data_IF_389126081522
#
_entry.id   IF_389126081522
#
_cell.length_a   1.000
_cell.length_b   1.000
_cell.length_c   1.000
_cell.angle_alpha   90.00
_cell.angle_beta   90.00
_cell.angle_gamma   90.00
#
_symmetry.space_group_name_H-M   'P 1'
#
loop_
_entity.id
_entity.type
_entity.pdbx_description
1 polymer ?
#
# COMPACT_ATOMS: atom_id res chain seq x y z
N UNK A 1 -38.90 19.74 -22.54
CA UNK A 1 -37.36 20.32 -21.96
C UNK A 1 -36.70 19.44 -21.19
N UNK A 2 -35.47 19.18 -21.88
CA UNK A 2 -34.45 18.25 -21.68
C UNK A 2 -33.81 18.91 -21.25
N UNK A 3 -32.98 18.43 -18.96
CA UNK A 3 -32.11 19.25 -18.55
C UNK A 3 -30.90 19.05 -19.34
N UNK A 4 -29.95 20.01 -19.51
CA UNK A 4 -28.76 19.73 -20.18
C UNK A 4 -27.54 18.99 -19.19
N UNK A 5 -26.70 18.26 -19.39
CA UNK A 5 -25.68 17.65 -18.33
C UNK A 5 -24.12 18.78 -18.30
N UNK A 6 -23.63 18.46 -17.04
CA UNK A 6 -23.00 19.42 -17.55
C UNK A 6 -21.34 18.71 -17.80
N UNK A 7 -20.47 20.01 -18.01
CA UNK A 7 -19.02 19.67 -19.11
C UNK A 7 -18.46 18.42 -18.25
N UNK A 8 -18.21 17.66 -18.52
CA UNK A 8 -16.92 16.86 -17.77
C UNK A 8 -15.74 16.83 -19.08
N UNK A 9 -14.69 17.67 -17.89
CA UNK A 9 -13.32 18.04 -18.32
C UNK A 9 -12.72 16.33 -18.02
N UNK A 10 -12.35 15.92 -19.12
CA UNK A 10 -11.14 14.47 -19.56
C UNK A 10 -9.63 15.21 -19.05
N UNK A 11 -9.84 15.30 -17.18
CA UNK A 11 -8.33 14.68 -16.76
C UNK A 11 -8.22 13.53 -15.98
N UNK A 12 -6.92 13.07 -15.45
CA UNK A 12 -6.61 12.13 -14.70
C UNK A 12 -8.18 11.41 -14.29
N UNK A 13 -8.00 10.14 -13.98
CA UNK A 13 -9.18 9.40 -13.32
C UNK A 13 -9.00 10.46 -12.30
N UNK A 14 -10.22 10.83 -11.40
CA UNK A 14 -10.08 11.68 -10.28
C UNK A 14 -10.12 10.50 -9.43
N UNK A 15 -9.42 10.27 -8.46
CA UNK A 15 -9.53 8.78 -7.46
C UNK A 15 -10.91 9.07 -6.87
N UNK A 16 -11.33 10.16 -6.02
CA UNK A 16 -12.11 10.82 -5.57
C UNK A 16 -12.93 11.60 -6.15
N UNK A 17 -14.13 11.96 -6.57
CA UNK A 17 -15.33 12.79 -7.10
C UNK A 17 -16.54 12.96 -5.96
N UNK A 18 -16.36 14.41 -5.92
CA UNK A 18 -17.39 14.94 -4.53
C UNK A 18 -18.45 15.52 -5.35
N UNK A 19 -19.88 14.83 -5.45
CA UNK A 19 -20.99 15.35 -5.82
C UNK A 19 -21.69 16.42 -4.58
N UNK A 20 -22.22 17.47 -4.93
CA UNK A 20 -22.82 18.49 -4.42
C UNK A 20 -24.45 18.37 -4.52
N UNK A 21 -25.54 18.54 -3.38
CA UNK A 21 -26.62 18.96 -3.99
C UNK A 21 -27.02 20.14 -2.48
N UNK A 22 -27.78 21.34 -3.22
CA UNK A 22 -27.84 22.17 -2.12
C UNK A 22 -29.24 22.45 -1.96
N UNK A 23 -30.04 22.15 -1.05
CA UNK A 23 -31.53 22.20 -0.74
C UNK A 23 -31.29 23.64 0.66
N UNK A 24 -32.36 23.99 0.77
CA UNK A 24 -32.71 25.02 1.60
C UNK A 24 -31.88 25.27 3.09
N UNK A 25 -30.70 25.99 3.10
CA UNK A 25 -29.35 26.42 4.08
C UNK A 25 -28.99 25.23 4.39
N UNK A 26 -28.98 23.84 3.50
CA UNK A 26 -28.07 23.05 3.73
C UNK A 26 -27.25 22.12 2.39
N UNK A 27 -26.28 21.93 2.71
CA UNK A 27 -25.83 21.09 1.56
C UNK A 27 -25.07 19.30 1.57
N UNK A 28 -25.48 19.17 0.87
CA UNK A 28 -25.03 17.66 0.81
C UNK A 28 -24.12 17.19 -0.03
N UNK A 29 -22.81 16.83 0.58
CA UNK A 29 -22.04 16.40 -0.44
C UNK A 29 -21.90 14.87 -0.44
N UNK A 30 -21.60 14.39 -1.49
CA UNK A 30 -21.73 12.96 -1.25
C UNK A 30 -20.05 12.69 -2.53
N UNK A 31 -19.13 12.04 -1.53
CA UNK A 31 -17.82 11.84 -2.28
C UNK A 31 -18.06 10.19 -2.58
N UNK A 32 -17.59 10.07 -3.59
CA UNK A 32 -17.77 8.68 -4.50
C UNK A 32 -16.22 8.43 -4.56
N UNK A 33 -15.87 7.40 -4.51
CA UNK A 33 -14.37 6.55 -4.94
C UNK A 33 -13.26 6.57 -3.65
N UNK A 34 -11.96 6.96 -3.92
CA UNK A 34 -10.78 6.31 -2.79
C UNK A 34 -10.61 7.96 -2.28
N UNK A 35 -10.38 7.56 -0.92
CA UNK A 35 -9.97 8.79 -0.19
C UNK A 35 -8.37 8.74 0.00
N UNK A 36 -7.63 8.93 -0.65
CA UNK A 36 -6.03 9.32 -0.78
C UNK A 36 -5.14 10.12 -0.65
N UNK A 37 -3.94 10.31 -0.32
CA UNK A 37 -3.09 11.49 -0.72
C UNK A 37 -3.80 12.39 -1.98
N UNK A 38 -3.83 13.46 -1.82
CA UNK A 38 -4.71 14.82 -2.91
C UNK A 38 -5.68 14.93 -2.83
N UNK A 39 -6.39 14.03 -2.49
CA UNK A 39 -8.11 14.51 -1.92
C UNK A 39 -8.31 15.22 -1.56
N UNK A 40 -7.62 15.88 -0.42
CA UNK A 40 -7.63 17.17 0.38
C UNK A 40 -8.55 18.31 -0.43
N UNK A 41 -7.46 18.66 -1.47
CA UNK A 41 -7.90 19.92 -2.32
C UNK A 41 -9.14 19.77 -2.68
N UNK A 42 -9.59 18.99 -3.27
CA UNK A 42 -11.09 18.18 -4.05
C UNK A 42 -12.20 18.36 -3.36
N UNK A 43 -11.67 18.07 -1.82
CA UNK A 43 -12.90 18.97 -0.79
C UNK A 43 -12.98 20.47 -0.38
N UNK A 44 -11.74 21.16 -0.39
CA UNK A 44 -11.26 22.68 -0.26
C UNK A 44 -12.23 23.43 -1.48
N UNK A 45 -11.80 22.73 -2.62
CA UNK A 45 -12.65 22.99 -3.91
C UNK A 45 -14.19 22.86 -3.67
N UNK A 46 -14.47 22.14 -3.36
CA UNK A 46 -15.93 21.94 -3.15
C UNK A 46 -16.74 22.85 -1.86
N UNK A 47 -15.67 22.86 -1.50
CA UNK A 47 -16.77 23.76 0.02
C UNK A 47 -16.32 24.95 -0.36
N UNK A 48 -15.12 25.78 -1.17
CA UNK A 48 -15.20 27.38 -1.64
C UNK A 48 -16.46 27.17 -2.52
N UNK A 49 -16.91 26.46 -3.81
CA UNK A 49 -18.10 26.34 -4.48
C UNK A 49 -19.79 26.49 -3.56
N UNK A 50 -19.46 26.57 -2.56
CA UNK A 50 -21.04 26.46 -1.27
C UNK A 50 -21.68 27.96 -1.50
N UNK A 51 -23.08 28.05 -2.19
CA UNK A 51 -23.72 29.11 -1.54
C UNK A 51 -23.32 29.87 -0.43
N UNK A 52 -23.17 30.93 -0.06
CA UNK A 52 -23.11 31.52 1.26
C UNK A 52 -24.41 31.84 2.08
N UNK A 53 -25.49 31.25 1.36
CA UNK A 53 -26.61 31.03 2.38
C UNK A 53 -27.09 29.66 2.97
N UNK A 54 -25.86 29.02 2.64
CA UNK A 54 -25.78 27.72 3.23
C UNK A 54 -25.28 27.50 5.16
N UNK A 55 -26.52 26.83 5.67
CA UNK A 55 -25.97 27.35 7.28
C UNK A 55 -25.88 25.61 7.96
N UNK A 56 -25.92 24.57 7.32
CA UNK A 56 -25.02 23.20 7.38
C UNK A 56 -24.31 22.94 6.24
N UNK A 57 -23.39 21.61 6.19
CA UNK A 57 -23.02 20.82 5.25
C UNK A 57 -23.03 19.41 5.98
N UNK A 58 -23.22 18.24 5.08
CA UNK A 58 -23.62 17.54 5.68
C UNK A 58 -22.64 16.44 4.44
N UNK A 59 -22.16 15.32 4.82
CA UNK A 59 -21.19 14.48 4.28
C UNK A 59 -21.77 13.17 4.13
N UNK A 60 -22.01 12.46 3.29
CA UNK A 60 -22.69 11.19 3.25
C UNK A 60 -21.33 10.24 2.20
N UNK A 61 -20.83 9.77 3.48
CA UNK A 61 -19.59 8.89 3.15
C UNK A 61 -19.75 7.38 2.09
N UNK A 62 -21.15 7.09 2.48
CA UNK A 62 -21.45 5.60 1.56
C UNK A 62 -20.91 5.08 0.76
N UNK A 63 -20.58 5.97 -0.47
CA UNK A 63 -19.77 5.74 -1.29
C UNK A 63 -18.36 5.80 -1.63
N UNK A 64 -17.65 5.83 -0.71
CA UNK A 64 -16.42 5.83 0.04
C UNK A 64 -15.92 4.41 -0.05
N UNK A 65 -15.25 3.84 -0.54
CA UNK A 65 -14.68 2.18 -0.69
C UNK A 65 -13.32 1.96 -0.41
N UNK A 66 -12.72 2.83 -0.17
CA UNK A 66 -11.38 3.18 1.14
C UNK A 66 -10.77 4.37 0.97
N UNK A 67 -10.06 4.23 2.43
CA UNK A 67 -9.71 5.68 3.12
C UNK A 67 -8.13 4.60 3.67
N UNK A 68 -7.31 5.50 3.18
CA UNK A 68 -5.86 5.64 3.78
C UNK A 68 -5.63 7.03 5.00
N UNK A 69 -4.77 7.14 5.91
CA UNK A 69 -3.82 8.43 6.48
C UNK A 69 -4.72 9.59 6.39
N UNK A 70 -4.88 10.06 4.94
CA UNK A 70 -5.02 11.30 4.13
C UNK A 70 -6.56 11.46 4.53
N UNK A 71 -7.54 10.12 4.73
CA UNK A 71 -8.92 10.37 5.27
C UNK A 71 -9.14 11.35 6.33
N UNK A 72 -8.17 11.21 7.37
CA UNK A 72 -8.27 11.67 8.41
C UNK A 72 -8.24 13.31 8.49
N UNK A 73 -7.00 13.38 7.65
CA UNK A 73 -6.91 14.80 7.22
C UNK A 73 -7.75 15.99 6.68
N UNK A 74 -8.61 14.72 5.71
CA UNK A 74 -9.92 15.33 4.86
C UNK A 74 -11.01 15.69 5.78
N UNK A 75 -10.85 14.86 7.13
CA UNK A 75 -11.86 15.41 8.17
C UNK A 75 -11.75 16.54 9.09
N UNK A 76 -10.18 16.67 9.15
CA UNK A 76 -9.74 17.83 10.19
C UNK A 76 -10.25 19.28 8.85
N UNK A 77 -9.85 19.41 7.93
CA UNK A 77 -10.17 20.06 6.74
C UNK A 77 -11.65 20.18 7.07
N UNK A 78 -12.45 19.64 6.90
CA UNK A 78 -14.31 19.55 7.30
C UNK A 78 -14.66 20.32 8.19
N UNK A 79 -13.77 19.91 9.57
CA UNK A 79 -13.80 20.01 10.74
C UNK A 79 -13.23 21.71 11.17
N UNK A 80 -12.12 22.05 10.16
CA UNK A 80 -11.18 23.18 10.44
C UNK A 80 -12.39 24.37 9.79
N UNK A 81 -13.18 23.77 8.78
CA UNK A 81 -14.29 24.69 7.57
C UNK A 81 -15.27 25.32 8.63
N UNK A 82 -15.79 24.24 9.45
CA UNK A 82 -16.94 24.07 10.52
C UNK A 82 -16.51 25.36 11.43
N UNK A 83 -15.30 25.12 11.68
CA UNK A 83 -15.31 25.85 12.91
C UNK A 83 -14.90 27.58 12.59
N UNK A 84 -14.18 27.52 11.04
CA UNK A 84 -13.96 28.99 10.74
C UNK A 84 -15.10 29.57 10.41
N UNK A 85 -16.10 29.17 9.36
CA UNK A 85 -17.42 29.58 8.96
C UNK A 85 -18.71 29.67 9.71
N UNK A 86 -18.36 29.12 10.93
CA UNK A 86 -19.56 28.83 12.11
C UNK A 86 -20.77 27.90 11.06
N UNK A 87 -20.31 27.47 10.38
CA UNK A 87 -21.32 26.23 9.40
C UNK A 87 -21.12 25.05 10.25
N UNK A 88 -22.56 24.32 10.71
CA UNK A 88 -21.93 22.80 11.96
C UNK A 88 -21.69 21.79 10.37
N UNK A 89 -21.15 21.01 10.48
CA UNK A 89 -20.59 19.76 9.62
C UNK A 89 -20.94 18.53 10.00
N UNK A 90 -21.22 17.77 9.39
CA UNK A 90 -21.19 16.29 9.70
C UNK A 90 -20.61 15.28 8.84
N UNK A 91 -19.79 14.28 9.21
CA UNK A 91 -19.39 13.15 8.29
C UNK A 91 -20.35 11.90 8.68
N UNK A 92 -20.83 11.12 7.58
CA UNK A 92 -22.12 10.16 8.12
C UNK A 92 -21.77 9.40 7.22
N UNK A 93 -22.62 7.98 7.67
CA UNK A 93 -22.82 6.61 6.77
C UNK A 93 -21.53 5.85 6.02
N UNK A 94 -20.96 6.23 7.14
CA UNK A 94 -19.64 5.11 7.54
C UNK A 94 -19.88 3.98 7.06
N UNK A 95 -19.05 3.12 6.12
CA UNK A 95 -19.27 1.58 5.85
C UNK A 95 -17.51 1.14 5.62
N UNK A 96 -17.85 -0.46 5.17
CA UNK A 96 -16.68 -0.93 4.96
C UNK A 96 -15.18 -0.41 5.54
N UNK A 97 -13.99 -0.21 4.92
CA UNK A 97 -12.71 0.27 4.84
C UNK A 97 -12.86 1.19 5.98
N UNK A 98 -13.48 2.85 5.64
CA UNK A 98 -13.35 3.80 6.45
C UNK A 98 -13.72 3.52 7.45
N UNK A 99 -14.69 2.75 7.54
CA UNK A 99 -15.55 2.64 9.03
C UNK A 99 -14.42 2.05 9.84
N UNK A 100 -13.86 0.75 10.31
CA UNK A 100 -12.85 0.63 10.41
C UNK A 100 -11.70 0.94 10.54
N UNK A 101 -11.46 1.97 9.89
CA UNK A 101 -10.49 2.74 10.25
C UNK A 101 -10.73 4.13 11.55
N UNK A 102 -12.13 4.97 11.36
CA UNK A 102 -12.38 5.38 12.53
C UNK A 102 -12.37 4.58 13.51
N UNK A 103 -12.53 3.01 13.58
CA UNK A 103 -12.81 2.15 14.90
C UNK A 103 -11.33 2.29 15.60
N UNK A 104 -10.10 2.12 14.62
CA UNK A 104 -8.80 1.92 14.64
C UNK A 104 -8.32 3.15 15.87
N UNK A 105 -8.71 4.22 15.30
CA UNK A 105 -8.19 5.67 15.37
C UNK A 105 -9.08 5.91 16.64
N UNK A 106 -10.24 5.36 16.90
CA UNK A 106 -10.64 5.96 18.25
C UNK A 106 -11.34 7.18 18.06
N UNK A 107 -12.45 7.25 16.96
CA UNK A 107 -12.91 8.51 16.35
C UNK A 107 -14.43 7.78 16.31
N UNK A 108 -15.38 8.44 16.60
CA UNK A 108 -16.94 8.26 16.61
C UNK A 108 -16.91 7.74 15.73
N UNK A 109 -17.63 6.80 15.31
CA UNK A 109 -18.03 5.98 13.58
C UNK A 109 -19.01 6.50 13.56
N UNK A 110 -19.97 7.18 14.28
CA UNK A 110 -21.11 7.74 13.70
C UNK A 110 -21.09 9.04 12.75
N UNK A 111 -20.07 9.86 13.48
CA UNK A 111 -19.85 11.47 12.84
C UNK A 111 -18.57 11.50 13.78
N UNK A 112 -17.21 11.38 13.01
CA UNK A 112 -15.98 11.85 13.73
C UNK A 112 -15.82 13.60 13.96
N UNK A 113 -16.73 14.02 13.62
CA UNK A 113 -16.36 15.44 14.08
C UNK A 113 -17.10 16.21 15.17
N UNK A 114 -18.19 15.15 15.83
CA UNK A 114 -18.72 15.16 17.61
C UNK A 114 -17.48 15.34 18.31
N UNK A 115 -16.22 14.41 18.17
CA UNK A 115 -15.32 14.41 19.25
C UNK A 115 -14.38 15.77 18.85
N UNK A 116 -14.15 16.76 17.98
CA UNK A 116 -13.37 17.61 17.68
C UNK A 116 -14.37 18.81 18.30
N UNK A 117 -15.58 18.62 18.15
CA UNK A 117 -16.70 20.16 18.91
C UNK A 117 -16.44 20.39 20.38
N UNK A 118 -15.52 19.25 21.07
CA UNK A 118 -15.77 19.31 22.67
C UNK A 118 -14.56 19.77 23.16
N UNK A 119 -13.44 19.98 22.46
CA UNK A 119 -12.28 20.45 23.14
C UNK A 119 -11.95 22.30 23.12
N UNK A 120 -12.43 21.94 24.82
CA UNK A 120 -11.93 23.40 25.40
C UNK A 120 -10.74 23.81 25.84
N UNK A 121 -9.98 24.39 25.34
CA UNK A 121 -8.67 24.93 25.92
C UNK A 121 -7.76 24.27 27.09
N UNK A 122 -7.28 22.82 27.64
CA UNK A 122 -6.72 22.68 28.74
C UNK A 122 -6.16 23.36 29.52
N UNK A 123 -7.44 23.36 30.83
CA UNK A 123 -6.44 24.15 31.90
C UNK A 123 -5.63 23.32 32.36
N UNK A 124 -4.31 23.67 32.65
CA UNK A 124 -3.27 22.66 33.46
C UNK A 124 -3.64 21.89 34.88
N UNK A 125 -3.93 21.00 34.64
CA UNK A 125 -4.01 19.46 35.52
C UNK A 125 -2.71 19.11 36.38
N UNK A 126 -2.94 19.34 37.65
CA UNK A 126 -1.88 18.55 38.00
C UNK A 126 -1.64 17.07 37.67
N UNK A 127 -0.53 16.35 38.10
CA UNK A 127 -0.46 14.83 37.77
C UNK A 127 -1.11 13.88 38.26
N UNK A 128 -1.98 13.16 37.45
CA UNK A 128 -2.56 11.75 37.88
C UNK A 128 -1.71 11.02 37.04
N UNK A 129 -1.49 9.74 38.07
CA UNK A 129 -0.86 8.36 37.51
C UNK A 129 -1.46 7.52 36.19
N UNK A 130 -0.62 6.88 35.98
CA UNK A 130 -1.89 6.23 34.63
C UNK A 130 -2.47 5.03 34.94
N UNK A 131 -3.70 5.66 34.13
CA UNK A 131 -5.03 4.66 34.88
C UNK A 131 -4.59 3.22 34.11
N UNK A 132 -5.07 2.11 34.48
CA UNK A 132 -4.98 0.89 33.75
C UNK A 132 -5.35 0.10 32.37
N UNK A 133 -6.38 1.61 31.70
CA UNK A 133 -6.65 1.76 30.20
C UNK A 133 -5.63 2.11 29.36
N UNK A 134 -4.72 2.55 29.77
CA UNK A 134 -3.74 3.11 29.45
C UNK A 134 -2.39 2.09 29.09
N UNK A 135 -1.91 1.31 30.21
CA UNK A 135 -1.34 0.06 30.09
C UNK A 135 -1.91 -0.97 29.23
N UNK A 136 -3.12 -1.00 29.39
CA UNK A 136 -3.95 -2.41 28.55
C UNK A 136 -3.44 -1.25 26.94
N UNK A 137 -3.91 -0.49 26.50
CA UNK A 137 -3.63 -0.23 25.31
C UNK A 137 -2.03 0.09 25.06
N UNK A 138 -1.02 0.30 25.81
CA UNK A 138 0.37 0.00 25.65
C UNK A 138 1.09 -1.28 25.30
N UNK A 139 -0.13 -2.71 26.52
CA UNK A 139 0.23 -3.75 25.92
C UNK A 139 -0.17 -4.37 24.68
N UNK A 140 -1.43 -3.61 23.99
CA UNK A 140 -1.77 -3.90 22.87
C UNK A 140 -1.14 -3.73 21.77
N UNK A 141 -0.55 -2.34 22.10
CA UNK A 141 0.83 -1.96 21.18
C UNK A 141 1.90 -2.56 20.77
N UNK A 142 2.41 -3.03 21.55
CA UNK A 142 3.80 -3.48 21.97
C UNK A 142 3.65 -4.93 21.71
N UNK A 143 2.70 -5.34 21.86
CA UNK A 143 1.87 -6.75 21.22
C UNK A 143 1.88 -6.82 19.56
N UNK A 144 1.07 -5.54 18.96
CA UNK A 144 1.15 -5.95 18.06
C UNK A 144 2.18 -5.47 16.64
N UNK A 145 3.21 -4.57 17.56
CA UNK A 145 4.32 -3.74 17.02
C UNK A 145 5.17 -5.46 17.04
N UNK A 146 5.54 -6.47 18.25
CA UNK A 146 6.00 -6.91 17.87
C UNK A 146 5.53 -8.47 16.61
N UNK A 147 4.31 -8.82 16.66
CA UNK A 147 3.65 -9.17 15.69
C UNK A 147 4.18 -8.81 14.72
N UNK A 148 4.37 -7.49 13.98
CA UNK A 148 4.66 -6.67 13.17
C UNK A 148 6.39 -6.67 12.94
N UNK A 149 6.91 -6.59 13.76
CA UNK A 149 8.56 -7.27 13.47
C UNK A 149 8.89 -8.58 13.21
N UNK A 150 7.84 -9.53 13.96
CA UNK A 150 8.02 -11.01 13.38
C UNK A 150 7.72 -11.39 11.83
N UNK A 151 6.40 -10.62 11.25
CA UNK A 151 5.82 -10.38 10.47
C UNK A 151 6.79 -9.61 8.85
N UNK A 152 7.94 -9.34 9.06
CA UNK A 152 8.50 -7.82 8.65
C UNK A 152 10.16 -9.33 9.20
N UNK A 153 10.55 -9.94 9.53
CA UNK A 153 11.41 -10.98 9.67
C UNK A 153 10.92 -12.16 8.88
N UNK A 154 10.04 -12.52 8.89
CA UNK A 154 9.33 -13.56 8.04
C UNK A 154 9.28 -13.20 6.43
N UNK A 155 9.11 -11.91 6.41
CA UNK A 155 8.78 -11.51 4.69
C UNK A 155 9.84 -11.25 4.46
N UNK A 156 10.86 -10.57 4.77
CA UNK A 156 12.72 -10.33 4.52
C UNK A 156 13.11 -11.44 4.42
N UNK A 157 13.09 -13.14 5.34
CA UNK A 157 13.35 -13.74 5.18
C UNK A 157 12.81 -14.81 3.75
N UNK A 158 11.46 -14.37 3.32
CA UNK A 158 11.03 -15.18 2.24
C UNK A 158 11.34 -14.28 1.11
N UNK A 159 11.14 -12.89 0.89
CA UNK A 159 12.00 -11.92 0.04
C UNK A 159 13.55 -12.47 -0.18
N UNK A 160 14.61 -12.49 0.87
CA UNK A 160 15.83 -13.69 0.70
C UNK A 160 15.78 -14.50 -0.11
N UNK A 161 14.67 -15.40 0.53
CA UNK A 161 14.58 -16.76 -0.05
C UNK A 161 14.19 -16.55 -1.83
N UNK A 162 13.07 -16.19 -1.83
CA UNK A 162 12.90 -15.25 -3.34
C UNK A 162 14.36 -15.07 -4.03
N UNK A 163 14.84 -14.62 -3.73
CA UNK A 163 16.21 -14.13 -4.42
C UNK A 163 16.89 -14.65 -4.05
N UNK A 164 17.03 -15.90 -3.53
CA UNK A 164 17.97 -16.83 -3.88
C UNK A 164 17.63 -17.82 -4.71
N UNK A 165 16.45 -17.98 -5.27
CA UNK A 165 15.74 -18.73 -7.00
C UNK A 165 16.31 -17.89 -7.83
N UNK A 166 16.62 -16.11 -8.54
CA UNK A 166 16.89 -16.26 -9.82
C UNK A 166 18.42 -16.61 -10.07
N UNK A 167 19.14 -17.07 -9.86
CA UNK A 167 20.59 -17.67 -10.19
C UNK A 167 20.51 -19.03 -10.84
N UNK A 168 19.92 -20.12 -10.10
CA UNK A 168 19.99 -21.05 -10.99
C UNK A 168 18.76 -20.75 -12.10
N UNK A 169 17.17 -20.20 -12.48
CA UNK A 169 16.78 -19.90 -13.18
C UNK A 169 17.28 -19.13 -14.37
N UNK A 170 18.48 -17.66 -13.88
CA UNK A 170 19.32 -17.23 -15.27
C UNK A 170 20.24 -18.30 -15.44
N UNK A 171 21.05 -19.23 -14.94
CA UNK A 171 21.60 -20.35 -15.54
C UNK A 171 21.14 -21.08 -16.11
N UNK A 172 20.10 -21.24 -15.81
CA UNK A 172 19.24 -22.04 -17.00
C UNK A 172 19.04 -21.17 -18.20
N UNK A 173 18.57 -20.00 -18.17
CA UNK A 173 17.96 -19.17 -19.54
C UNK A 173 20.06 -19.21 -20.18
N UNK A 174 21.15 -18.64 -19.13
CA UNK A 174 22.35 -18.49 -20.21
C UNK A 174 22.69 -20.20 -21.00
N UNK A 175 22.36 -20.85 -20.48
CA UNK A 175 22.36 -22.83 -21.04
C UNK A 175 21.46 -22.72 -22.27
N UNK A 176 19.86 -22.69 -21.95
CA UNK A 176 19.38 -22.44 -22.90
C UNK A 176 19.55 -21.84 -24.34
N UNK A 177 20.00 -20.68 -24.19
CA UNK A 177 20.41 -19.54 -25.37
C UNK A 177 21.87 -20.01 -25.96
N UNK A 178 23.09 -20.65 -25.14
CA UNK A 178 24.20 -20.83 -25.41
C UNK A 178 23.99 -22.38 -26.44
N UNK A 179 23.36 -23.41 -25.79
CA UNK A 179 23.50 -24.31 -26.39
C UNK A 179 21.78 -25.11 -26.63
N UNK A 180 21.37 -24.29 -27.28
CA UNK A 180 20.12 -24.40 -28.23
C UNK A 180 18.71 -25.58 -27.41
N UNK A 181 18.92 -25.36 -26.08
CA UNK A 181 18.60 -26.37 -25.41
C UNK A 181 17.48 -26.16 -24.49
N UNK A 182 16.27 -27.22 -24.07
CA UNK A 182 15.22 -26.77 -22.99
C UNK A 182 15.57 -26.40 -21.61
N UNK A 183 14.84 -25.93 -21.18
CA UNK A 183 14.77 -25.46 -19.90
C UNK A 183 14.92 -26.87 -18.92
N UNK A 184 14.82 -27.60 -19.11
CA UNK A 184 14.70 -29.39 -18.74
C UNK A 184 15.99 -30.20 -18.89
N UNK A 185 16.65 -29.47 -20.29
CA UNK A 185 17.89 -29.92 -20.23
C UNK A 185 18.93 -29.51 -19.39
N UNK A 186 18.52 -27.55 -19.78
CA UNK A 186 19.06 -27.14 -19.16
C UNK A 186 19.65 -26.99 -17.10
N UNK A 187 18.47 -27.73 -16.99
CA UNK A 187 18.05 -28.25 -15.35
C UNK A 187 19.37 -29.51 -15.53
N UNK A 188 18.71 -30.38 -16.09
CA UNK A 188 19.99 -31.58 -16.24
C UNK A 188 21.40 -31.57 -16.28
N UNK A 189 21.32 -30.29 -16.98
CA UNK A 189 23.22 -29.90 -17.57
C UNK A 189 23.92 -29.58 -16.21
N UNK A 190 22.68 -28.63 -15.40
CA UNK A 190 23.46 -28.12 -14.18
C UNK A 190 23.72 -28.98 -13.00
N UNK A 191 22.24 -29.90 -12.83
CA UNK A 191 22.36 -30.85 -12.24
C UNK A 191 23.63 -31.56 -11.99
N UNK A 192 23.79 -32.39 -13.26
CA UNK A 192 25.11 -33.11 -13.50
C UNK A 192 26.94 -32.43 -13.43
N UNK A 193 26.39 -31.24 -14.08
CA UNK A 193 27.67 -30.41 -13.63
C UNK A 193 28.30 -30.26 -12.48
N UNK A 194 27.23 -30.03 -11.04
CA UNK A 194 27.54 -29.69 -9.79
C UNK A 194 27.97 -31.64 -9.08
N UNK A 195 27.18 -32.35 -9.50
CA UNK A 195 28.01 -34.21 -9.29
C UNK A 195 28.97 -34.00 -9.82
N UNK A 196 29.69 -33.88 -11.04
CA UNK A 196 30.85 -33.96 -11.35
C UNK A 196 31.85 -33.07 -11.08
N UNK A 197 31.40 -31.95 -10.72
CA UNK A 197 32.67 -31.00 -10.28
C UNK A 197 32.52 -30.99 -8.65
N UNK A 198 31.63 -32.03 -7.79
CA UNK A 198 31.36 -31.95 -6.24
C UNK A 198 31.31 -30.60 -5.83
N UNK A 199 30.46 -29.41 -6.65
CA UNK A 199 30.21 -28.12 -6.34
C UNK A 199 28.71 -27.78 -6.21
N UNK A 200 28.38 -27.10 -5.08
CA UNK A 200 27.03 -27.02 -4.54
C UNK A 200 26.91 -26.12 -6.08
N UNK A 201 24.98 -26.73 -6.27
CA UNK A 201 24.45 -26.13 -7.33
C UNK A 201 24.22 -24.47 -8.02
N UNK A 202 24.17 -23.92 -7.00
CA UNK A 202 23.90 -22.50 -6.86
C UNK A 202 25.25 -21.94 -6.86
N UNK A 203 26.50 -22.73 -6.59
CA UNK A 203 28.11 -22.03 -6.73
C UNK A 203 28.14 -22.03 -8.80
N UNK A 204 27.54 -23.49 -8.66
CA UNK A 204 27.88 -23.34 -10.40
C UNK A 204 26.94 -22.44 -11.34
N UNK A 205 25.81 -22.17 -10.74
CA UNK A 205 24.82 -21.49 -11.54
C UNK A 205 25.34 -19.72 -10.95
N UNK A 206 25.48 -19.72 -10.38
CA UNK A 206 26.42 -18.03 -10.19
C UNK A 206 27.68 -18.51 -11.25
N UNK A 207 28.27 -18.91 -11.01
CA UNK A 207 29.76 -19.05 -11.90
C UNK A 207 29.19 -19.48 -13.52
N UNK A 208 28.24 -19.80 -13.96
CA UNK A 208 27.73 -19.70 -15.00
C UNK A 208 27.04 -18.59 -15.46
N UNK A 209 26.19 -17.51 -14.84
CA UNK A 209 25.45 -16.47 -14.91
C UNK A 209 26.92 -15.35 -14.96
N UNK A 210 27.41 -15.29 -13.98
CA UNK A 210 28.78 -14.53 -14.04
C UNK A 210 29.56 -14.33 -15.57
N UNK A 211 29.71 -15.69 -15.98
CA UNK A 211 30.75 -16.05 -17.39
C UNK A 211 29.88 -15.66 -18.63
N UNK A 212 29.02 -15.51 -18.25
CA UNK A 212 27.48 -14.60 -19.79
C UNK A 212 27.76 -13.13 -19.29
N UNK A 213 28.04 -12.76 -18.53
CA UNK A 213 28.68 -10.91 -18.43
C UNK A 213 30.60 -10.90 -19.63
N UNK A 214 30.34 -9.88 -19.90
CA UNK A 214 30.79 -9.20 -21.07
C UNK A 214 33.02 -9.55 -20.31
N UNK A 215 32.85 -8.98 -19.11
CA UNK A 215 33.75 -8.73 -18.11
C UNK A 215 33.45 -9.83 -17.13
N UNK A 216 33.05 -11.03 -17.21
CA UNK A 216 32.67 -12.16 -16.23
C UNK A 216 33.87 -13.21 -15.75
N UNK A 217 34.03 -13.25 -14.61
CA UNK A 217 35.26 -14.24 -14.49
C UNK A 217 35.10 -15.59 -15.05
N UNK A 218 36.19 -16.62 -15.62
CA UNK A 218 35.40 -17.49 -16.47
C UNK A 218 35.41 -18.63 -15.09
N UNK A 219 34.08 -19.71 -14.93
CA UNK A 219 33.59 -20.29 -14.30
C UNK A 219 35.10 -21.07 -13.52
N UNK A 220 34.95 -22.12 -12.48
CA UNK A 220 36.10 -22.47 -12.10
C UNK A 220 37.05 -23.57 -13.23
N UNK A 221 37.90 -24.13 -13.23
CA UNK A 221 38.51 -25.20 -14.12
C UNK A 221 37.48 -26.74 -13.77
N UNK A 222 37.25 -26.72 -12.68
CA UNK A 222 36.94 -27.96 -12.52
C UNK A 222 35.14 -27.78 -12.87
N UNK A 223 34.46 -26.72 -12.57
CA UNK A 223 33.03 -26.56 -13.32
C UNK A 223 32.81 -26.66 -14.64
N UNK A 224 34.28 -25.93 -15.36
CA UNK A 224 33.98 -26.00 -16.70
C UNK A 224 33.93 -27.31 -17.48
N UNK A 225 34.90 -27.93 -16.98
CA UNK A 225 35.13 -29.32 -17.13
C UNK A 225 33.67 -30.34 -17.21
N UNK A 226 33.29 -30.22 -16.07
CA UNK A 226 32.04 -30.66 -15.43
C UNK A 226 31.18 -30.20 -16.73
N UNK A 227 30.53 -29.07 -16.66
CA UNK A 227 29.50 -28.29 -17.53
C UNK A 227 29.89 -29.04 -19.43
N UNK A 228 31.03 -28.84 -19.77
CA UNK A 228 31.19 -29.51 -21.18
C UNK A 228 30.91 -30.55 -21.44
N UNK A 229 30.99 -31.61 -20.25
CA UNK A 229 31.40 -33.00 -20.15
C UNK A 229 29.19 -32.79 -20.07
N UNK A 230 28.37 -32.98 -19.36
CA UNK A 230 27.42 -32.85 -19.55
C UNK A 230 26.67 -32.12 -20.60
N UNK A 231 26.99 -31.20 -21.10
CA UNK A 231 26.75 -30.65 -22.31
C UNK A 231 26.81 -31.56 -23.44
N UNK A 232 28.21 -32.14 -23.58
CA UNK A 232 28.78 -33.55 -24.66
C UNK A 232 27.87 -34.90 -23.93
N UNK A 233 27.27 -35.23 -23.36
CA UNK A 233 26.27 -36.13 -22.91
C UNK A 233 24.80 -35.64 -23.24
N UNK A 234 24.36 -34.72 -23.70
CA UNK A 234 23.21 -34.10 -23.88
C UNK A 234 23.26 -33.89 -25.58
N UNK A 235 23.92 -33.31 -25.97
CA UNK A 235 23.94 -33.98 -27.60
C UNK A 235 24.50 -34.98 -28.55
N UNK A 236 24.21 -36.36 -27.56
CA UNK A 236 24.30 -37.28 -28.49
C UNK A 236 22.57 -38.06 -28.14
#
# INVERSE_FOLDING_TARGET
MTPAAPPRLAGRPATLVIDGQVDVGRALLVPRGELVHGCVDILAEALATLPADVERVDLDMGDVLFMDTAGLQFLDLLGGYSQRQAVPATATNWRGQPLRVLELTGLDTTDPLRATAHRSPPRPAAAAAPSAVAAERSAVAAERSERLHVLQEEVEQLRQAIASRPVIDQARGVLMALHACTSEEAWHILREASQLSNTKLRTVAAAVTASAGSDGPPPPAEVRAALRTAVGRLGR
#
